data_IF_038744054755
#
_entry.id   IF_038744054755
#
_cell.length_a   1.000
_cell.length_b   1.000
_cell.length_c   1.000
_cell.angle_alpha   90.00
_cell.angle_beta   90.00
_cell.angle_gamma   90.00
#
_symmetry.space_group_name_H-M   'P 1'
#
loop_
_entity.id
_entity.type
_entity.pdbx_description
1 polymer ?
#
# COMPACT_ATOMS: atom_id res chain seq x y z
N UNK A 1 11.15 -41.85 -16.16
CA UNK A 1 10.30 -43.38 -16.14
C UNK A 1 8.73 -42.62 -16.14
N UNK A 2 8.27 -42.05 -17.09
CA UNK A 2 6.80 -42.22 -17.60
C UNK A 2 5.73 -43.10 -16.44
N UNK A 3 4.48 -42.80 -16.68
CA UNK A 3 3.47 -43.51 -16.35
C UNK A 3 2.21 -42.61 -16.40
N UNK A 4 1.14 -42.51 -17.40
CA UNK A 4 -0.32 -42.18 -17.52
C UNK A 4 -0.96 -41.77 -17.04
N UNK A 5 -1.33 -40.72 -17.61
CA UNK A 5 -2.61 -40.05 -17.38
C UNK A 5 -3.92 -41.20 -18.48
N UNK A 6 -4.67 -41.78 -18.18
CA UNK A 6 -5.48 -42.28 -19.19
C UNK A 6 -6.91 -41.45 -18.83
N UNK A 7 -7.03 -40.75 -19.87
CA UNK A 7 -8.42 -39.83 -20.77
C UNK A 7 -9.10 -41.16 -20.65
N UNK A 8 -10.35 -41.42 -20.21
CA UNK A 8 -11.71 -42.28 -20.94
C UNK A 8 -12.98 -40.66 -21.77
N UNK A 9 -12.50 -40.47 -23.08
CA UNK A 9 -13.03 -40.19 -23.45
C UNK A 9 -14.34 -40.96 -23.66
N UNK A 10 -16.02 -40.17 -23.18
CA UNK A 10 -17.12 -41.24 -23.94
C UNK A 10 -17.35 -40.12 -25.14
N UNK A 11 -17.47 -40.23 -26.29
CA UNK A 11 -17.99 -39.28 -27.48
C UNK A 11 -19.59 -38.97 -27.13
N UNK A 12 -19.77 -38.50 -27.29
CA UNK A 12 -21.26 -37.55 -27.64
C UNK A 12 -21.00 -36.24 -28.71
N UNK A 13 -21.36 -36.88 -29.99
CA UNK A 13 -21.20 -36.00 -31.16
C UNK A 13 -21.97 -34.52 -30.91
N UNK A 14 -20.94 -33.23 -31.82
CA UNK A 14 -21.86 -32.00 -32.02
C UNK A 14 -21.88 -31.25 -31.63
N UNK A 15 -20.71 -30.34 -31.13
CA UNK A 15 -20.79 -28.96 -30.17
C UNK A 15 -19.16 -29.01 -28.94
N UNK A 16 -18.95 -29.91 -29.19
CA UNK A 16 -17.58 -29.88 -28.10
C UNK A 16 -16.51 -29.34 -28.63
N UNK A 17 -15.83 -29.14 -29.63
CA UNK A 17 -14.98 -28.11 -30.28
C UNK A 17 -15.01 -27.18 -29.61
N UNK A 18 -15.51 -26.13 -29.63
CA UNK A 18 -15.45 -24.56 -29.15
C UNK A 18 -15.17 -24.70 -27.76
N UNK A 19 -15.71 -25.65 -26.32
CA UNK A 19 -16.04 -25.34 -25.17
C UNK A 19 -14.00 -26.58 -25.00
N UNK A 20 -13.75 -27.45 -25.67
CA UNK A 20 -12.30 -28.11 -25.73
C UNK A 20 -11.56 -27.01 -26.12
N UNK A 21 -11.48 -26.05 -26.90
CA UNK A 21 -10.68 -25.19 -27.12
C UNK A 21 -10.26 -24.36 -25.70
N UNK A 22 -11.58 -23.63 -25.34
CA UNK A 22 -11.61 -22.81 -24.41
C UNK A 22 -11.44 -23.46 -23.10
N UNK A 23 -11.54 -24.56 -22.64
CA UNK A 23 -11.27 -25.57 -21.72
C UNK A 23 -9.20 -25.64 -21.87
N UNK A 24 -9.40 -25.89 -22.89
CA UNK A 24 -7.65 -25.87 -23.22
C UNK A 24 -6.59 -24.85 -22.87
N UNK A 25 -7.00 -23.49 -23.40
CA UNK A 25 -6.44 -22.17 -23.35
C UNK A 25 -6.52 -21.79 -22.40
N UNK A 26 -7.79 -21.76 -21.18
CA UNK A 26 -7.97 -21.52 -19.26
C UNK A 26 -6.57 -22.43 -19.08
N UNK A 27 -6.95 -23.61 -19.45
CA UNK A 27 -5.74 -24.51 -18.55
C UNK A 27 -4.10 -24.42 -19.18
N UNK A 28 -3.65 -23.85 -20.31
CA UNK A 28 -2.42 -23.66 -20.45
C UNK A 28 -2.05 -22.43 -19.73
N UNK A 29 -2.87 -21.49 -19.59
CA UNK A 29 -2.40 -20.06 -19.33
C UNK A 29 -2.74 -20.00 -17.91
N UNK A 30 -3.38 -20.77 -17.18
CA UNK A 30 -3.23 -21.14 -15.37
C UNK A 30 -2.35 -21.71 -15.40
N UNK A 31 -1.30 -22.77 -15.91
CA UNK A 31 -0.72 -23.45 -15.45
C UNK A 31 0.60 -22.91 -16.00
N UNK A 32 0.76 -21.94 -16.85
CA UNK A 32 1.96 -21.22 -17.36
C UNK A 32 2.42 -20.12 -16.17
N UNK A 33 1.01 -19.32 -15.37
CA UNK A 33 0.93 -18.68 -14.61
C UNK A 33 1.32 -19.09 -12.96
N UNK A 34 0.70 -20.62 -12.97
CA UNK A 34 1.26 -21.33 -11.66
C UNK A 34 2.61 -21.60 -11.64
N UNK A 35 3.33 -21.56 -12.99
CA UNK A 35 4.69 -22.02 -13.06
C UNK A 35 6.03 -21.15 -12.58
N UNK A 36 5.01 -20.02 -12.58
CA UNK A 36 5.77 -19.02 -12.37
C UNK A 36 6.47 -18.79 -10.92
N UNK A 37 5.60 -19.65 -10.03
CA UNK A 37 5.35 -19.52 -8.22
C UNK A 37 6.22 -20.79 -7.86
N UNK A 38 6.96 -21.58 -8.96
CA UNK A 38 6.92 -22.95 -8.20
C UNK A 38 8.77 -23.10 -8.10
N UNK A 39 9.17 -22.22 -8.10
CA UNK A 39 10.83 -22.03 -8.21
C UNK A 39 11.46 -20.74 -6.76
N UNK A 40 10.32 -20.35 -6.03
CA UNK A 40 10.45 -19.18 -5.32
C UNK A 40 10.91 -19.91 -4.15
N UNK A 41 12.39 -18.90 -3.63
CA UNK A 41 12.84 -19.41 -2.44
C UNK A 41 11.95 -19.45 -1.02
N UNK A 42 10.69 -18.33 -0.70
CA UNK A 42 10.10 -18.22 0.01
C UNK A 42 8.97 -18.77 -0.29
N UNK A 43 7.53 -19.00 0.98
CA UNK A 43 6.48 -19.39 0.82
C UNK A 43 5.48 -18.29 0.78
N UNK A 44 5.30 -17.73 -0.53
CA UNK A 44 4.10 -17.32 -0.48
C UNK A 44 2.65 -17.84 -1.05
N UNK A 45 2.22 -19.15 -0.78
CA UNK A 45 1.48 -19.80 -1.37
C UNK A 45 0.62 -20.84 -0.34
N UNK A 46 1.31 -20.43 0.79
CA UNK A 46 0.55 -21.46 1.84
C UNK A 46 -0.31 -20.32 2.57
N UNK A 47 -1.16 -20.87 2.83
CA UNK A 47 -2.40 -20.03 3.67
C UNK A 47 -1.91 -19.86 5.23
N UNK A 48 -1.73 -18.83 5.72
CA UNK A 48 -1.48 -18.55 7.07
C UNK A 48 -2.60 -18.29 8.14
N UNK A 49 -2.76 -19.19 9.10
CA UNK A 49 -4.05 -18.61 10.36
C UNK A 49 -3.71 -17.29 11.10
N UNK A 50 -3.99 -16.29 10.62
CA UNK A 50 -3.61 -15.26 12.12
C UNK A 50 -4.95 -15.17 12.89
N UNK A 51 -5.83 -15.72 12.91
CA UNK A 51 -7.07 -15.75 14.04
C UNK A 51 -5.98 -16.20 15.69
N UNK A 52 -6.59 -15.15 16.38
CA UNK A 52 -6.33 -15.04 17.69
C UNK A 52 -4.46 -15.13 17.94
N UNK A 53 -4.08 -14.16 16.84
CA UNK A 53 -2.39 -13.88 16.97
C UNK A 53 -2.28 -12.35 16.67
N UNK A 54 -3.70 -11.34 17.45
CA UNK A 54 -4.05 -9.94 17.27
C UNK A 54 -3.78 -9.20 15.73
N UNK A 55 -4.18 -10.14 15.29
CA UNK A 55 -4.73 -9.59 13.80
C UNK A 55 -5.87 -9.09 13.75
N UNK A 56 -6.04 -7.64 13.54
CA UNK A 56 -7.23 -7.57 13.50
C UNK A 56 -7.80 -7.21 12.11
N UNK A 57 -6.95 -7.70 11.24
CA UNK A 57 -7.38 -7.92 9.70
C UNK A 57 -8.52 -9.33 9.78
N UNK A 58 -8.58 -10.28 10.80
CA UNK A 58 -9.30 -11.78 11.01
C UNK A 58 -9.78 -11.20 12.07
N UNK A 59 -9.32 -10.86 13.01
CA UNK A 59 -9.96 -10.80 14.44
C UNK A 59 -11.33 -9.47 14.71
N UNK A 60 -11.30 -8.41 13.86
CA UNK A 60 -11.90 -7.56 14.18
C UNK A 60 -13.83 -7.99 12.48
N UNK A 61 -13.57 -8.50 11.92
CA UNK A 61 -14.46 -8.62 11.03
C UNK A 61 -15.80 -9.36 11.63
N UNK A 62 -16.71 -8.64 11.91
CA UNK A 62 -18.06 -9.22 12.46
C UNK A 62 -18.12 -8.90 13.98
N UNK A 63 -16.92 -8.25 14.32
CA UNK A 63 -16.96 -8.40 16.04
C UNK A 63 -16.10 -6.98 16.52
N UNK A 64 -16.82 -5.95 15.00
CA UNK A 64 -16.30 -4.40 15.50
C UNK A 64 -17.41 -3.87 16.15
N UNK A 65 -16.99 -2.47 17.16
CA UNK A 65 -18.04 -1.74 17.71
C UNK A 65 -18.81 -1.46 17.10
N UNK A 66 -20.21 -1.15 17.01
CA UNK A 66 -21.00 -0.43 16.17
C UNK A 66 -20.68 0.82 15.48
N UNK A 67 -20.73 1.32 14.45
CA UNK A 67 -20.18 2.32 13.57
C UNK A 67 -18.52 2.16 13.34
N UNK A 68 -17.73 1.01 13.73
CA UNK A 68 -16.40 0.84 13.47
C UNK A 68 -16.11 0.74 11.89
N UNK A 69 -14.96 0.91 11.48
CA UNK A 69 -14.70 0.93 10.00
C UNK A 69 -14.68 -0.15 9.49
N UNK A 70 -14.73 -1.25 10.35
CA UNK A 70 -14.43 -2.82 9.61
C UNK A 70 -15.40 -3.54 9.48
N UNK A 71 -15.00 -4.57 8.02
CA UNK A 71 -16.09 -5.28 7.62
C UNK A 71 -16.91 -6.00 8.35
N UNK A 72 -18.27 -6.40 7.96
CA UNK A 72 -19.29 -7.14 8.30
C UNK A 72 -18.67 -8.41 8.56
N UNK A 73 -19.31 -9.54 9.17
CA UNK A 73 -18.72 -11.20 9.26
C UNK A 73 -19.38 -12.21 8.14
N UNK A 74 -18.70 -12.59 7.53
CA UNK A 74 -19.52 -13.44 6.75
C UNK A 74 -20.76 -14.08 7.64
N UNK A 75 -21.61 -14.44 6.54
CA UNK A 75 -22.67 -15.66 6.76
C UNK A 75 -21.65 -17.28 6.62
N UNK A 76 -23.25 -17.73 7.56
CA UNK A 76 -22.44 -19.44 7.94
C UNK A 76 -22.06 -20.05 6.07
N UNK A 77 -21.30 -20.84 6.22
CA UNK A 77 -20.83 -21.53 5.09
C UNK A 77 -19.67 -20.61 4.39
N UNK A 78 -19.50 -19.92 4.71
CA UNK A 78 -18.13 -18.87 4.12
C UNK A 78 -17.05 -18.62 4.97
N UNK A 79 -16.17 -19.27 4.60
CA UNK A 79 -14.68 -18.49 5.76
C UNK A 79 -14.44 -16.89 5.43
N UNK A 80 -13.68 -16.55 6.03
CA UNK A 80 -13.30 -15.16 5.94
C UNK A 80 -12.34 -15.07 5.16
N UNK A 81 -12.25 -14.42 4.01
CA UNK A 81 -10.94 -13.83 3.34
C UNK A 81 -10.72 -12.24 3.59
N UNK A 82 -9.24 -11.94 4.12
CA UNK A 82 -9.15 -10.94 4.74
C UNK A 82 -8.97 -9.71 3.68
N UNK A 83 -9.20 -8.72 2.96
CA UNK A 83 -8.98 -7.89 2.16
C UNK A 83 -8.98 -6.55 2.44
N UNK A 84 -8.64 -5.84 3.49
CA UNK A 84 -9.50 -5.06 3.71
C UNK A 84 -7.99 -3.79 4.04
N UNK A 85 -7.53 -4.15 5.27
CA UNK A 85 -6.80 -3.95 5.92
C UNK A 85 -5.33 -4.04 4.93
N UNK A 86 -4.35 -2.60 5.15
CA UNK A 86 -3.41 -2.81 4.11
C UNK A 86 -2.00 -3.20 5.23
N UNK A 87 -2.40 -5.05 5.48
CA UNK A 87 -1.07 -5.45 6.23
C UNK A 87 -1.27 -6.87 5.21
N UNK A 88 -0.46 -7.68 5.14
CA UNK A 88 -0.09 -8.96 4.67
C UNK A 88 -0.51 -10.08 4.88
N UNK A 89 -1.05 -11.30 4.25
CA UNK A 89 -1.13 -12.70 4.73
C UNK A 89 -0.47 -14.04 4.28
N UNK A 90 1.11 -13.05 4.17
CA UNK A 90 2.41 -13.51 4.09
C UNK A 90 3.20 -13.44 5.36
N UNK A 91 3.94 -14.83 5.90
CA UNK A 91 4.91 -14.57 6.76
C UNK A 91 5.80 -13.17 6.19
N UNK A 92 6.39 -12.63 7.34
CA UNK A 92 7.80 -11.63 7.16
C UNK A 92 9.08 -12.15 7.09
N UNK A 93 10.16 -11.35 6.00
CA UNK A 93 11.15 -11.62 5.95
C UNK A 93 12.07 -12.78 6.64
N UNK A 94 12.60 -14.02 6.65
CA UNK A 94 13.23 -14.80 7.70
C UNK A 94 14.44 -14.06 8.27
N UNK A 95 15.11 -13.08 7.84
CA UNK A 95 16.26 -12.34 8.28
C UNK A 95 15.39 -11.25 9.04
N UNK A 96 14.35 -11.32 9.05
CA UNK A 96 14.00 -10.28 10.28
C UNK A 96 13.82 -10.73 11.68
N UNK A 97 13.22 -12.11 11.53
CA UNK A 97 13.03 -12.72 12.49
C UNK A 97 14.36 -13.30 13.32
N UNK A 98 15.13 -13.55 12.24
CA UNK A 98 16.83 -14.09 13.04
C UNK A 98 17.10 -12.70 13.74
N UNK A 99 17.26 -12.20 13.09
CA UNK A 99 17.77 -10.41 13.85
C UNK A 99 17.13 -10.17 14.96
N UNK A 100 15.62 -10.12 14.56
CA UNK A 100 14.77 -9.78 16.27
C UNK A 100 15.15 -10.96 17.38
N UNK A 101 15.24 -12.53 17.16
CA UNK A 101 15.95 -13.26 17.99
C UNK A 101 17.37 -13.23 18.57
N UNK A 102 18.17 -12.41 18.06
CA UNK A 102 19.33 -12.84 18.00
C UNK A 102 19.48 -11.31 18.82
N UNK A 103 18.82 -10.26 18.88
CA UNK A 103 18.53 -9.30 20.38
C UNK A 103 17.50 -9.84 21.13
N UNK A 104 16.95 -10.51 21.35
CA UNK A 104 16.28 -11.32 22.50
C UNK A 104 17.04 -11.80 23.26
N UNK A 105 18.10 -12.67 22.70
CA UNK A 105 19.17 -13.62 23.25
C UNK A 105 19.80 -12.57 24.97
N UNK A 106 19.93 -10.93 24.18
CA UNK A 106 20.29 -10.36 25.70
C UNK A 106 18.81 -9.56 26.40
N UNK A 107 18.64 -10.14 27.30
CA UNK A 107 17.25 -9.79 28.64
C UNK A 107 17.00 -8.87 28.71
N UNK A 108 17.73 -7.75 28.34
CA UNK A 108 18.03 -6.11 29.05
C UNK A 108 17.54 -5.44 28.35
N UNK A 109 16.38 -4.40 28.22
CA UNK A 109 15.79 -3.60 27.31
C UNK A 109 15.91 -2.03 28.00
N UNK A 110 16.98 -1.81 28.33
CA UNK A 110 17.64 -0.58 28.62
C UNK A 110 17.73 0.66 27.61
N UNK A 111 17.87 2.00 27.98
CA UNK A 111 18.07 2.90 27.35
C UNK A 111 19.04 2.57 26.63
N UNK A 112 18.80 2.98 25.21
CA UNK A 112 19.64 2.92 23.86
C UNK A 112 20.03 4.37 23.04
N UNK A 113 20.80 3.70 22.17
CA UNK A 113 20.86 4.88 20.63
C UNK A 113 20.85 4.10 19.92
N UNK A 114 20.35 4.57 18.63
CA UNK A 114 20.46 4.24 17.37
C UNK A 114 22.17 3.53 16.74
N UNK A 115 22.16 2.08 16.62
CA UNK A 115 22.94 1.78 16.12
C UNK A 115 23.69 2.10 14.61
N UNK A 116 25.05 2.44 14.53
CA UNK A 116 25.27 2.61 12.80
C UNK A 116 24.86 1.99 11.91
N UNK A 117 24.88 0.23 12.58
CA UNK A 117 23.95 -0.55 11.93
C UNK A 117 22.89 -0.04 11.19
N UNK A 118 21.60 0.58 12.05
CA UNK A 118 20.67 1.03 11.62
C UNK A 118 20.69 2.12 10.41
N UNK A 119 21.65 2.46 10.41
CA UNK A 119 21.73 4.01 9.57
C UNK A 119 22.13 3.55 8.44
N UNK A 120 23.73 3.07 8.19
CA UNK A 120 24.12 2.20 6.89
C UNK A 120 23.05 0.81 6.07
N UNK A 121 22.43 0.46 7.20
CA UNK A 121 21.26 -0.52 6.77
C UNK A 121 20.09 0.44 6.14
N UNK A 122 19.99 1.87 6.38
CA UNK A 122 19.21 2.55 5.53
C UNK A 122 19.68 3.51 4.26
N UNK A 123 21.01 3.94 4.49
CA UNK A 123 21.84 4.62 3.68
C UNK A 123 21.53 3.43 2.26
N UNK A 124 22.22 1.95 2.94
CA UNK A 124 22.56 1.41 1.89
C UNK A 124 21.36 0.81 0.50
N UNK A 125 19.94 0.53 1.74
CA UNK A 125 18.68 0.43 1.38
C UNK A 125 18.55 1.18 -0.05
N UNK A 126 18.19 3.08 0.36
CA UNK A 126 18.23 4.18 -0.43
C UNK A 126 19.34 4.26 -1.70
N UNK A 127 20.30 3.69 -1.49
CA UNK A 127 21.70 3.78 -2.81
C UNK A 127 20.99 2.61 -3.70
N UNK A 128 20.99 1.16 -3.13
CA UNK A 128 20.67 -0.30 -3.82
C UNK A 128 19.29 -0.27 -4.54
N UNK A 129 18.45 0.28 -4.22
CA UNK A 129 17.24 0.25 -4.35
C UNK A 129 16.60 1.03 -4.56
N UNK A 130 16.98 2.05 -4.47
CA UNK A 130 16.41 3.72 -5.53
C UNK A 130 17.20 4.58 -5.90
N UNK A 131 18.57 3.87 -6.25
CA UNK A 131 19.45 5.22 -6.89
C UNK A 131 19.62 6.48 -6.08
N UNK A 132 19.75 6.51 -4.56
CA UNK A 132 19.69 7.42 -3.94
C UNK A 132 21.74 7.33 -3.75
N UNK A 133 22.15 8.63 -3.79
CA UNK A 133 23.64 9.39 -3.72
C UNK A 133 23.82 10.10 -2.43
N UNK A 134 24.38 9.77 -1.69
CA UNK A 134 25.00 11.12 -0.61
C UNK A 134 24.41 10.93 0.58
N UNK A 135 23.05 10.25 0.89
CA UNK A 135 22.44 9.98 2.14
C UNK A 135 23.22 10.34 3.29
N UNK A 136 23.30 11.06 3.91
CA UNK A 136 24.31 10.55 5.52
C UNK A 136 23.20 10.06 6.43
N UNK A 137 23.86 9.91 7.93
CA UNK A 137 23.19 9.92 8.69
C UNK A 137 22.52 11.04 9.70
N UNK A 138 22.94 11.86 9.20
CA UNK A 138 22.21 13.22 10.00
C UNK A 138 21.38 13.97 8.82
N UNK A 139 20.94 13.12 8.13
CA UNK A 139 19.43 13.22 6.70
C UNK A 139 18.80 12.22 7.64
N UNK A 140 18.79 11.47 8.52
CA UNK A 140 17.77 10.36 8.78
C UNK A 140 17.46 10.50 10.46
N UNK A 141 16.15 10.61 10.54
CA UNK A 141 15.69 10.52 12.18
C UNK A 141 14.29 9.76 12.16
N UNK A 142 14.50 8.85 13.01
CA UNK A 142 13.02 8.12 13.75
C UNK A 142 12.34 8.65 14.12
N UNK A 143 11.17 8.73 13.13
CA UNK A 143 9.68 8.70 13.20
C UNK A 143 8.56 8.17 14.07
N UNK A 144 7.48 8.05 14.96
CA UNK A 144 7.08 7.36 15.70
C UNK A 144 5.92 6.61 14.39
N UNK A 145 5.85 5.84 13.55
CA UNK A 145 4.86 5.58 11.80
C UNK A 145 5.36 6.96 11.32
N UNK A 146 4.80 6.44 10.25
CA UNK A 146 4.97 7.62 9.36
C UNK A 146 3.64 8.81 9.46
N UNK A 147 2.82 7.86 9.70
CA UNK A 147 1.53 9.28 10.55
C UNK A 147 2.09 9.67 11.08
N UNK A 148 2.70 9.61 12.76
CA UNK A 148 3.86 10.17 13.74
C UNK A 148 4.26 11.54 13.25
N UNK A 149 5.55 10.98 11.88
CA UNK A 149 5.81 11.82 11.15
C UNK A 149 5.15 12.98 10.44
N UNK A 150 4.32 13.16 9.63
CA UNK A 150 3.44 13.56 9.05
C UNK A 150 3.18 14.31 10.15
N UNK A 151 2.54 14.04 11.41
CA UNK A 151 2.03 15.21 12.71
C UNK A 151 3.45 15.54 12.93
N UNK A 152 4.43 15.24 12.85
CA UNK A 152 5.33 16.36 13.14
C UNK A 152 6.02 17.10 12.45
N UNK A 153 5.86 16.53 11.27
CA UNK A 153 6.36 18.18 10.22
C UNK A 153 5.05 19.06 10.07
N UNK A 154 3.62 18.78 10.34
CA UNK A 154 2.73 19.67 10.10
C UNK A 154 2.97 20.55 11.41
N UNK A 155 2.93 20.12 12.78
CA UNK A 155 3.53 20.86 14.04
C UNK A 155 4.34 21.90 13.75
N UNK A 156 5.30 21.96 13.01
CA UNK A 156 6.72 22.24 12.60
C UNK A 156 6.31 23.54 11.98
N UNK A 157 5.71 23.06 10.47
CA UNK A 157 5.78 24.19 9.93
C UNK A 157 3.97 24.30 9.40
N UNK A 158 2.98 24.38 10.40
CA UNK A 158 1.74 24.71 10.14
C UNK A 158 1.40 25.25 11.21
N UNK A 159 0.14 26.09 11.83
CA UNK A 159 -0.67 26.51 13.01
C UNK A 159 -1.83 25.43 12.65
N UNK A 160 -2.26 25.45 14.02
CA UNK A 160 -3.60 24.99 14.08
C UNK A 160 -4.90 26.10 13.66
N UNK A 161 -5.79 25.15 12.43
CA UNK A 161 -6.48 25.74 11.97
C UNK A 161 -6.11 25.99 10.17
N UNK A 162 -4.80 26.04 9.61
CA UNK A 162 -3.83 25.65 8.72
C UNK A 162 -4.70 24.85 7.23
N UNK A 163 -4.70 25.70 5.75
CA UNK A 163 -5.33 24.38 5.66
C UNK A 163 -3.98 23.72 4.86
N UNK A 164 -4.22 22.51 4.42
CA UNK A 164 -3.38 21.13 4.26
C UNK A 164 -3.80 20.53 3.19
N UNK A 165 -2.87 21.03 1.92
CA UNK A 165 -3.36 20.32 0.60
C UNK A 165 -3.21 19.03 0.47
N UNK A 166 -4.12 17.77 0.26
CA UNK A 166 -4.05 16.47 -0.35
C UNK A 166 -4.09 16.46 -1.37
N UNK A 167 -3.88 14.98 -2.43
CA UNK A 167 -4.75 14.53 -3.04
C UNK A 167 -5.44 13.61 -3.24
N UNK A 168 -6.88 13.33 -3.94
CA UNK A 168 -7.88 12.66 -3.40
C UNK A 168 -8.20 12.13 -4.96
N UNK A 169 -8.90 10.80 -5.04
CA UNK A 169 -8.61 9.61 -3.61
C UNK A 169 -7.24 9.79 -3.11
N UNK A 170 -7.80 9.82 -1.85
CA UNK A 170 -6.65 10.09 -0.38
C UNK A 170 -6.60 9.05 1.02
N UNK A 171 -5.33 8.64 1.46
CA UNK A 171 -5.67 7.68 2.33
C UNK A 171 -6.39 8.26 3.80
N UNK A 172 -7.21 7.52 3.63
CA UNK A 172 -7.99 7.87 5.04
C UNK A 172 -6.89 8.18 6.21
N UNK A 173 -5.61 7.76 7.01
CA UNK A 173 -5.07 7.81 7.53
C UNK A 173 -4.27 9.26 7.46
N UNK A 174 -4.69 9.67 6.52
CA UNK A 174 -4.18 11.21 6.29
C UNK A 174 -5.29 12.56 6.95
N UNK A 175 -6.05 12.07 5.93
CA UNK A 175 -7.56 12.37 6.52
C UNK A 175 -8.10 12.77 8.13
N UNK A 176 -7.68 11.58 8.46
CA UNK A 176 -8.04 11.56 10.13
C UNK A 176 -6.89 12.23 11.10
N UNK A 177 -5.38 12.05 10.18
CA UNK A 177 -4.57 12.44 11.08
C UNK A 177 -4.36 13.81 11.13
N UNK A 178 -4.16 14.60 9.62
CA UNK A 178 -4.43 16.29 9.49
C UNK A 178 -5.63 17.05 10.45
N UNK A 179 -6.93 16.30 10.43
CA UNK A 179 -7.94 16.68 11.29
C UNK A 179 -8.13 16.76 12.20
N UNK A 180 -7.67 15.51 13.26
CA UNK A 180 -7.32 15.05 14.54
C UNK A 180 -6.16 15.89 14.69
N UNK A 181 -5.41 16.22 14.25
CA UNK A 181 -4.36 17.44 14.69
C UNK A 181 -4.67 18.71 14.84
N UNK A 182 -5.89 19.48 14.19
CA UNK A 182 -6.17 20.20 14.81
C UNK A 182 -5.75 21.11 13.33
N UNK A 183 -6.08 20.65 11.76
CA UNK A 183 -5.84 21.38 10.94
C UNK A 183 -6.89 20.84 10.02
N UNK A 184 -7.12 21.95 8.74
CA UNK A 184 -7.79 21.91 7.71
C UNK A 184 -7.27 20.90 6.26
N UNK A 185 -8.55 20.22 5.61
CA UNK A 185 -7.82 19.66 4.65
C UNK A 185 -8.64 20.28 3.38
N UNK A 186 -7.54 20.66 2.25
CA UNK A 186 -7.97 21.09 0.83
C UNK A 186 -7.44 19.53 -0.24
N UNK A 187 -8.77 19.42 -0.60
CA UNK A 187 -8.54 18.04 -1.66
C UNK A 187 -8.09 18.69 -2.99
N UNK A 188 -7.30 18.46 -3.73
CA UNK A 188 -7.10 18.53 -5.16
C UNK A 188 -7.68 17.33 -5.85
N UNK A 189 -8.63 16.98 -6.49
CA UNK A 189 -8.74 15.51 -6.89
C UNK A 189 -7.84 15.38 -8.30
N UNK A 190 -7.72 14.20 -8.10
CA UNK A 190 -7.21 13.20 -9.26
C UNK A 190 -8.08 13.27 -10.54
N UNK A 191 -7.71 12.93 -11.58
CA UNK A 191 -8.22 12.96 -12.67
C UNK A 191 -8.05 11.39 -13.45
N UNK A 192 -8.85 10.70 -14.28
CA UNK A 192 -8.25 10.05 -15.01
C UNK A 192 -8.26 10.05 -16.28
N UNK A 193 -6.65 9.99 -17.12
CA UNK A 193 -7.07 10.08 -18.63
C UNK A 193 -7.94 9.64 -19.37
N UNK A 194 -7.58 9.70 -20.21
CA UNK A 194 -8.13 8.47 -21.73
C UNK A 194 -8.46 7.22 -21.65
N UNK A 195 -7.22 6.76 -20.85
CA UNK A 195 -6.51 5.29 -20.78
C UNK A 195 -6.79 4.61 -19.60
N UNK A 196 -7.45 5.68 -18.05
CA UNK A 196 -8.51 5.78 -17.12
C UNK A 196 -6.65 5.26 -16.39
N UNK A 197 -5.90 6.18 -16.73
CA UNK A 197 -4.35 6.42 -15.47
C UNK A 197 -4.66 7.73 -14.69
N UNK A 198 -4.84 7.76 -13.33
CA UNK A 198 -4.96 8.18 -12.61
C UNK A 198 -3.69 9.98 -12.55
N UNK A 199 -4.33 10.91 -12.90
CA UNK A 199 -2.75 11.76 -13.19
C UNK A 199 -3.76 13.13 -12.11
N UNK A 200 -2.41 14.01 -11.84
CA UNK A 200 -2.62 15.19 -10.85
C UNK A 200 -2.97 16.66 -12.19
N UNK A 201 -3.78 17.23 -11.10
CA UNK A 201 -4.18 18.29 -12.29
C UNK A 201 -3.39 19.58 -11.48
N UNK A 202 -2.57 20.09 -11.89
CA UNK A 202 -1.53 20.72 -11.52
C UNK A 202 -2.24 22.37 -11.43
N UNK A 203 -3.25 22.61 -12.55
CA UNK A 203 -3.88 24.13 -12.56
C UNK A 203 -4.81 23.88 -11.09
N UNK A 204 -5.25 22.94 -10.81
CA UNK A 204 -6.23 23.02 -9.79
C UNK A 204 -5.26 23.03 -8.42
N UNK A 205 -4.26 22.50 -8.32
CA UNK A 205 -3.25 22.39 -7.14
C UNK A 205 -2.91 23.99 -6.90
N UNK A 206 -2.24 24.97 -7.97
CA UNK A 206 -1.58 25.63 -7.90
C UNK A 206 -2.82 26.79 -7.32
N UNK A 207 -4.39 26.63 -7.97
CA UNK A 207 -5.43 27.44 -8.31
C UNK A 207 -6.04 27.21 -6.56
N UNK A 208 -6.00 26.26 -5.74
CA UNK A 208 -6.18 25.67 -4.38
C UNK A 208 -5.25 26.05 -3.11
N UNK A 209 -3.85 26.15 -3.71
CA UNK A 209 -3.20 26.37 -3.20
C UNK A 209 -2.66 28.07 -2.87
N UNK A 210 -3.03 28.98 -3.78
CA UNK A 210 -3.02 30.35 -3.69
C UNK A 210 -4.49 30.50 -2.79
N UNK A 211 -5.74 30.46 -3.18
CA UNK A 211 -7.15 30.81 -2.92
C UNK A 211 -7.15 30.25 -1.48
N UNK A 212 -6.53 29.65 -0.73
CA UNK A 212 -6.68 29.32 0.62
C UNK A 212 -4.89 29.63 1.48
N UNK A 213 -3.94 29.88 0.50
CA UNK A 213 -2.91 30.60 0.96
C UNK A 213 -2.23 29.02 2.19
N UNK A 214 -1.84 27.97 1.49
CA UNK A 214 -1.55 26.99 1.89
C UNK A 214 0.16 26.98 1.19
N UNK A 215 0.83 26.16 2.81
CA UNK A 215 2.18 26.45 2.99
C UNK A 215 2.24 24.87 2.86
N UNK A 216 1.80 24.15 3.69
CA UNK A 216 2.27 22.79 3.53
C UNK A 216 1.10 21.58 2.92
N UNK A 217 1.98 21.01 1.89
CA UNK A 217 1.27 19.95 0.87
C UNK A 217 1.34 18.47 1.34
N UNK A 218 0.93 17.42 1.21
CA UNK A 218 0.94 15.95 1.81
C UNK A 218 0.68 15.30 0.09
N UNK A 219 2.20 14.68 -0.13
CA UNK A 219 2.47 14.27 -1.12
C UNK A 219 2.96 12.83 -0.98
N UNK A 220 1.71 11.72 -1.49
CA UNK A 220 1.52 10.17 -1.47
C UNK A 220 2.48 9.63 -2.88
N UNK A 221 3.90 8.71 -2.85
CA UNK A 221 4.28 8.81 -3.80
C UNK A 221 5.28 6.96 -3.44
N UNK A 222 4.61 5.70 -3.95
CA UNK A 222 3.31 5.58 -4.92
C UNK A 222 1.87 6.07 -4.02
N UNK A 223 0.82 6.13 -4.61
CA UNK A 223 -0.41 6.79 -4.12
C UNK A 223 -1.38 5.74 -3.46
N UNK A 224 -1.44 5.76 -2.71
CA UNK A 224 -2.70 5.11 -1.69
C UNK A 224 -4.05 5.91 -1.78
N UNK A 225 -5.20 5.56 -2.23
CA UNK A 225 -5.54 4.69 -2.50
C UNK A 225 -5.76 4.05 -3.78
N UNK A 226 -4.88 4.46 -4.87
CA UNK A 226 -5.00 4.41 -6.49
C UNK A 226 -3.99 3.12 -7.34
N UNK A 227 -2.59 3.16 -6.15
CA UNK A 227 -1.86 2.43 -6.93
C UNK A 227 -1.16 3.04 -7.97
N UNK A 228 -1.30 4.40 -8.30
CA UNK A 228 -0.54 4.90 -8.95
C UNK A 228 0.96 5.20 -8.57
N UNK A 229 2.29 4.82 -9.49
CA UNK A 229 3.31 5.39 -9.43
C UNK A 229 3.95 6.24 -10.37
N UNK A 230 3.99 7.68 -9.67
CA UNK A 230 4.57 8.79 -10.48
C UNK A 230 5.26 9.15 -11.26
N UNK A 231 5.53 9.22 -12.40
CA UNK A 231 6.24 9.20 -13.23
C UNK A 231 7.44 10.64 -12.95
N UNK A 232 8.97 11.02 -13.28
CA UNK A 232 9.82 11.43 -12.42
C UNK A 232 8.90 13.05 -13.37
N UNK A 233 8.12 13.41 -14.40
CA UNK A 233 8.22 14.33 -15.07
C UNK A 233 6.76 14.46 -14.16
N UNK A 234 5.87 13.96 -13.71
CA UNK A 234 4.81 14.20 -13.28
C UNK A 234 5.70 14.99 -11.70
N UNK A 235 6.07 14.13 -10.82
CA UNK A 235 6.64 14.70 -9.56
C UNK A 235 7.12 15.87 -10.37
N UNK A 236 8.43 16.32 -11.28
CA UNK A 236 8.90 18.12 -11.34
C UNK A 236 7.64 18.39 -11.62
N UNK A 237 6.45 18.47 -12.25
CA UNK A 237 5.64 19.48 -12.46
C UNK A 237 5.13 19.64 -11.35
N UNK A 238 4.61 18.49 -10.25
CA UNK A 238 3.96 18.89 -9.31
C UNK A 238 4.74 19.59 -8.53
N UNK A 239 6.16 19.54 -8.09
CA UNK A 239 7.55 20.27 -7.54
C UNK A 239 7.51 21.51 -8.12
N UNK A 240 7.29 22.08 -9.16
CA UNK A 240 6.87 23.20 -9.67
C UNK A 240 5.93 23.95 -8.93
N UNK A 241 4.85 23.61 -8.77
CA UNK A 241 3.45 24.00 -8.74
C UNK A 241 4.15 24.41 -6.98
N UNK A 242 4.26 23.21 -6.34
CA UNK A 242 4.79 24.10 -4.43
C UNK A 242 6.25 25.04 -4.65
N UNK A 243 6.87 24.71 -5.25
CA UNK A 243 8.46 25.54 -5.47
C UNK A 243 7.90 27.03 -5.73
N UNK A 244 6.76 27.38 -7.22
CA UNK A 244 6.15 28.05 -7.19
C UNK A 244 5.29 29.43 -6.10
N UNK A 245 4.90 28.53 -4.89
CA UNK A 245 3.83 29.08 -3.88
C UNK A 245 4.45 28.44 -2.60
N UNK A 246 6.17 28.53 -2.52
CA UNK A 246 6.54 28.29 -1.35
C UNK A 246 5.62 27.92 -0.45
N UNK A 247 5.34 26.40 -0.99
CA UNK A 247 5.05 25.14 -0.41
C UNK A 247 5.95 24.37 0.31
N UNK A 248 5.89 23.64 1.51
CA UNK A 248 6.91 22.41 2.14
C UNK A 248 5.84 21.43 1.53
N UNK A 249 6.67 20.17 1.27
CA UNK A 249 6.01 18.95 0.51
C UNK A 249 6.10 17.78 1.78
N UNK A 250 5.27 17.43 2.60
CA UNK A 250 5.60 15.77 2.89
C UNK A 250 5.32 14.55 2.38
N UNK A 251 6.13 14.20 2.17
CA UNK A 251 5.97 12.89 1.10
C UNK A 251 6.51 11.78 2.13
N UNK A 252 5.11 11.00 1.58
CA UNK A 252 4.68 9.72 1.97
C UNK A 252 5.36 8.37 1.21
N UNK A 253 6.49 8.02 1.40
CA UNK A 253 7.11 7.00 0.61
C UNK A 253 7.00 5.70 1.00
N UNK A 254 5.99 5.43 1.85
CA UNK A 254 5.91 3.85 2.25
C UNK A 254 5.75 2.69 1.55
N UNK A 255 5.55 3.17 0.38
CA UNK A 255 5.02 1.81 -0.17
C UNK A 255 5.98 2.00 -2.07
N UNK A 256 7.27 2.61 -1.38
CA UNK A 256 8.18 2.66 -2.26
C UNK A 256 9.09 1.63 -3.12
N UNK A 257 8.86 1.01 -1.92
CA UNK A 257 9.54 -0.56 -2.54
C UNK A 257 8.36 -1.39 -2.80
N UNK A 258 7.20 -1.66 -2.88
CA UNK A 258 6.36 -2.51 -3.68
C UNK A 258 5.65 -2.12 -4.77
N UNK A 259 6.52 -1.66 -5.56
CA UNK A 259 6.11 -1.83 -7.12
C UNK A 259 6.39 -2.82 -7.97
N UNK A 260 4.84 -2.96 -8.74
CA UNK A 260 4.87 -3.70 -9.96
C UNK A 260 5.47 -3.69 -10.45
N UNK A 261 5.65 -5.31 -11.50
CA UNK A 261 6.71 -5.59 -12.46
C UNK A 261 6.46 -4.25 -13.89
N UNK A 262 7.41 -3.62 -14.17
CA UNK A 262 7.45 -2.75 -15.29
C UNK A 262 7.26 -1.81 -15.13
N UNK A 263 7.42 -0.85 -13.60
CA UNK A 263 7.46 0.55 -12.82
C UNK A 263 8.37 0.72 -12.21
N UNK A 264 8.41 1.93 -12.00
CA UNK A 264 9.83 2.25 -11.27
C UNK A 264 9.41 3.34 -10.33
N UNK A 265 9.71 2.94 -9.04
CA UNK A 265 9.66 4.36 -8.20
C UNK A 265 10.65 5.28 -8.31
N UNK A 266 10.09 6.32 -8.22
CA UNK A 266 11.09 7.51 -8.27
C UNK A 266 11.17 8.84 -6.92
N UNK A 267 11.83 8.44 -5.98
CA UNK A 267 11.83 9.58 -4.81
C UNK A 267 11.29 10.99 -4.99
N UNK A 268 10.64 11.44 -4.19
CA UNK A 268 10.18 12.72 -4.43
C UNK A 268 11.31 13.98 -4.75
N UNK A 269 12.28 13.26 -3.55
CA UNK A 269 13.65 14.13 -3.32
C UNK A 269 14.32 14.34 -4.66
N UNK A 270 14.45 13.34 -5.51
CA UNK A 270 15.70 13.28 -6.60
C UNK A 270 15.00 14.21 -7.86
N UNK A 271 14.08 14.59 -8.14
CA UNK A 271 13.84 14.73 -9.21
C UNK A 271 14.35 16.42 -9.45
N UNK A 272 14.75 17.40 -8.62
CA UNK A 272 15.69 18.52 -8.52
C UNK A 272 16.21 18.79 -6.99
N UNK A 273 16.84 19.83 -7.13
CA UNK A 273 17.56 20.02 -5.64
C UNK A 273 16.21 21.12 -4.99
N UNK A 274 16.05 21.84 -5.99
CA UNK A 274 14.56 22.26 -5.04
C UNK A 274 13.57 21.33 -4.35
N UNK A 275 13.46 20.33 -4.97
CA UNK A 275 12.42 19.20 -4.45
C UNK A 275 13.62 18.44 -3.77
N UNK A 276 14.64 18.36 -3.56
CA UNK A 276 15.64 17.41 -2.25
C UNK A 276 15.65 18.92 -1.07
N UNK A 277 15.44 20.08 -1.26
CA UNK A 277 15.65 20.89 -0.39
C UNK A 277 14.32 21.53 0.61
N UNK A 278 12.78 21.29 -0.17
CA UNK A 278 11.30 21.21 0.31
C UNK A 278 11.06 20.06 0.94
N UNK A 279 11.33 18.83 0.17
CA UNK A 279 10.52 18.27 0.63
C UNK A 279 11.53 17.09 2.25
N UNK A 280 10.06 16.59 3.00
CA UNK A 280 10.71 15.59 4.16
C UNK A 280 9.67 14.70 3.89
N UNK A 281 10.36 13.79 3.28
CA UNK A 281 9.92 11.87 2.77
C UNK A 281 10.14 11.21 4.20
N UNK A 282 9.15 10.74 4.21
CA UNK A 282 8.61 9.73 4.99
C UNK A 282 8.67 8.33 4.91
N UNK A 283 9.20 7.56 5.59
CA UNK A 283 9.76 5.66 5.05
C UNK A 283 9.53 5.20 5.94
N UNK A 284 9.11 3.45 5.90
CA UNK A 284 8.96 2.70 6.90
C UNK A 284 9.39 1.79 5.85
N UNK A 285 9.71 0.71 6.76
CA UNK A 285 9.59 -1.39 6.49
C UNK A 285 8.27 -1.59 6.41
N UNK A 286 7.52 -1.19 7.37
CA UNK A 286 6.43 -1.93 7.97
C UNK A 286 5.27 -2.23 6.86
N UNK A 287 5.19 -1.81 5.53
CA UNK A 287 4.06 -2.25 4.47
C UNK A 287 4.91 -3.29 3.96
N UNK A 288 6.26 -2.71 3.14
CA UNK A 288 7.21 -3.98 2.39
C UNK A 288 7.42 -5.69 3.20
N UNK A 289 7.38 -5.18 4.62
CA UNK A 289 7.98 -6.25 5.22
C UNK A 289 7.12 -7.19 6.17
N UNK A 290 5.83 -6.18 6.21
CA UNK A 290 4.71 -6.80 7.13
C UNK A 290 4.83 -6.20 8.67
N UNK A 291 5.59 -5.07 8.93
CA UNK A 291 5.80 -5.05 10.34
C UNK A 291 4.94 -3.72 11.01
N UNK A 292 4.08 -3.64 10.47
CA UNK A 292 2.87 -2.85 11.06
C UNK A 292 3.07 -2.86 12.59
N UNK A 293 2.85 -3.85 13.63
CA UNK A 293 2.70 -3.63 14.56
C UNK A 293 4.01 -3.34 15.38
N UNK A 294 5.29 -3.55 14.68
CA UNK A 294 6.73 -2.76 15.21
C UNK A 294 6.60 -1.31 15.42
N UNK A 295 5.54 -0.71 15.05
CA UNK A 295 5.77 0.89 14.39
C UNK A 295 7.00 1.40 14.49
N UNK A 296 7.46 1.00 13.54
CA UNK A 296 9.45 1.52 12.84
C UNK A 296 8.82 2.74 11.33
N UNK A 297 9.53 3.99 11.56
CA UNK A 297 9.44 4.35 10.13
C UNK A 297 10.71 5.79 10.31
N UNK A 298 11.18 6.10 9.30
CA UNK A 298 12.47 7.32 9.93
C UNK A 298 11.72 8.70 8.68
N UNK A 299 12.59 9.51 8.61
CA UNK A 299 12.23 10.60 7.94
C UNK A 299 13.35 11.02 7.00
N UNK A 300 13.56 11.19 5.72
CA UNK A 300 14.86 11.92 4.99
C UNK A 300 14.59 13.33 5.04
N UNK A 301 15.46 13.69 5.18
CA UNK A 301 15.25 15.80 5.46
C UNK A 301 16.73 16.01 5.51
N UNK A 302 17.14 16.79 3.72
CA UNK A 302 18.48 17.18 3.82
C UNK A 302 18.36 18.74 4.27
N UNK A 303 17.51 19.28 4.00
CA UNK A 303 17.82 20.66 4.62
C UNK A 303 17.57 20.65 6.05
N UNK A 304 18.89 20.92 6.51
CA UNK A 304 18.75 20.98 7.67
C UNK A 304 18.01 21.94 8.75
N UNK A 305 17.73 23.36 7.88
CA UNK A 305 16.52 24.06 8.52
C UNK A 305 15.16 23.50 8.54
N UNK A 306 14.66 22.47 7.75
CA UNK A 306 13.51 22.00 7.71
C UNK A 306 13.93 20.31 9.05
N UNK A 307 14.89 20.05 8.69
CA UNK A 307 15.22 18.56 9.55
C UNK A 307 15.38 19.25 11.17
N UNK A 308 16.00 20.20 11.71
CA UNK A 308 16.16 20.76 13.23
C UNK A 308 14.35 20.98 13.54
N UNK A 309 13.82 21.87 12.81
CA UNK A 309 12.49 21.69 13.05
C UNK A 309 11.51 20.75 13.20
N UNK A 310 11.61 19.88 12.65
CA UNK A 310 10.97 18.43 12.61
C UNK A 310 11.64 17.75 14.15
N UNK A 311 12.61 17.29 14.33
CA UNK A 311 13.25 16.88 15.30
C UNK A 311 13.17 17.54 16.90
N UNK A 312 13.24 18.84 16.73
CA UNK A 312 12.71 19.51 17.56
C UNK A 312 11.11 19.29 18.12
N UNK A 313 10.26 19.01 17.07
CA UNK A 313 9.15 18.68 17.11
C UNK A 313 8.54 17.41 17.68
N UNK A 314 9.07 16.37 17.17
CA UNK A 314 8.90 15.05 17.29
C UNK A 314 9.45 14.77 18.87
N UNK A 315 10.56 15.55 19.39
CA UNK A 315 11.16 15.58 20.20
C UNK A 315 10.80 15.93 21.63
N UNK A 316 9.51 16.96 21.50
CA UNK A 316 8.37 17.13 22.40
C UNK A 316 7.51 16.54 22.74
N UNK A 317 6.63 15.62 21.86
CA UNK A 317 5.60 14.58 21.84
C UNK A 317 6.86 12.80 21.67
N UNK A 318 7.92 12.87 22.03
CA UNK A 318 8.25 11.44 21.84
C UNK A 318 8.44 11.00 20.83
N UNK A 319 7.77 11.35 19.49
CA UNK A 319 7.71 10.30 18.27
C UNK A 319 8.84 9.89 17.46
N UNK A 320 9.93 10.65 17.87
CA UNK A 320 11.36 10.20 17.72
C UNK A 320 11.99 9.24 18.73
N UNK A 321 11.21 8.79 19.59
CA UNK A 321 11.67 8.08 20.55
C UNK A 321 11.93 6.67 20.01
N UNK A 322 13.08 5.79 19.25
CA UNK A 322 13.01 4.30 18.94
C UNK A 322 12.39 3.25 19.98
N UNK A 323 11.70 2.77 19.86
CA UNK A 323 11.83 1.15 19.99
C UNK A 323 13.22 0.17 19.41
N UNK A 324 13.89 -0.39 20.38
CA UNK A 324 14.61 -1.40 19.94
C UNK A 324 14.46 -2.86 18.84
N UNK A 325 13.04 -2.59 19.45
CA UNK A 325 13.21 -4.28 18.20
C UNK A 325 12.69 -3.86 16.98
N UNK A 326 12.00 -2.57 16.87
CA UNK A 326 11.96 -1.69 15.50
C UNK A 326 12.99 -1.28 15.09
N UNK A 327 14.00 -1.36 15.82
CA UNK A 327 15.25 -1.13 14.99
C UNK A 327 16.02 -2.37 14.51
N UNK A 328 16.00 -3.25 15.38
CA UNK A 328 16.59 -4.76 14.59
C UNK A 328 15.70 -5.55 13.51
N UNK A 329 14.78 -5.05 13.78
CA UNK A 329 13.61 -5.41 12.66
C UNK A 329 13.93 -4.71 10.96
N UNK A 330 14.16 -3.26 11.45
CA UNK A 330 14.91 -2.77 10.02
C UNK A 330 15.78 -3.27 9.52
N UNK A 331 16.61 -3.02 10.22
CA UNK A 331 18.51 -3.74 10.41
C UNK A 331 18.40 -5.45 9.62
N UNK A 332 17.12 -6.16 10.37
CA UNK A 332 17.23 -7.62 9.41
C UNK A 332 16.03 -7.55 7.99
N UNK A 333 15.33 -6.62 7.93
CA UNK A 333 14.46 -6.17 6.72
C UNK A 333 15.95 -5.93 5.46
N UNK A 334 16.31 -4.81 6.01
CA UNK A 334 17.16 -4.22 5.11
C UNK A 334 18.45 -4.63 4.24
N UNK A 335 18.32 -6.23 4.56
CA UNK A 335 19.71 -6.85 4.54
C UNK A 335 19.31 -8.00 2.98
N UNK A 336 20.46 -8.21 2.48
CA UNK A 336 20.45 -9.03 1.10
C UNK A 336 18.92 -9.97 1.16
N UNK A 337 19.36 -10.99 1.91
CA UNK A 337 17.97 -11.94 2.50
C UNK A 337 17.05 -11.18 2.13
N UNK A 338 16.55 -9.76 2.51
CA UNK A 338 15.37 -9.32 2.95
C UNK A 338 15.48 -8.12 1.18
N UNK A 339 15.67 -7.83 0.73
CA UNK A 339 15.97 -7.47 -0.75
C UNK A 339 15.31 -8.77 -1.66
N UNK A 340 15.85 -9.75 -1.39
CA UNK A 340 15.60 -11.04 -2.25
C UNK A 340 14.23 -11.45 -2.33
N UNK A 341 13.75 -11.32 -0.80
CA UNK A 341 12.27 -11.82 -0.32
C UNK A 341 11.67 -10.86 -1.19
N UNK A 342 11.73 -9.30 -0.94
CA UNK A 342 10.81 -8.41 -1.35
C UNK A 342 10.93 -8.48 -3.57
N UNK A 343 11.60 -9.00 -3.90
CA UNK A 343 11.81 -8.86 -5.48
C UNK A 343 11.43 -10.27 -5.60
N UNK A 344 10.91 -11.61 -4.94
CA UNK A 344 9.72 -12.23 -5.10
C UNK A 344 8.50 -11.78 -4.67
N UNK A 345 8.28 -11.09 -3.76
CA UNK A 345 7.10 -10.52 -3.65
C UNK A 345 6.94 -9.75 -4.38
N UNK A 346 7.33 -8.90 -4.98
CA UNK A 346 6.55 -8.31 -6.35
C UNK A 346 6.34 -9.02 -7.11
N UNK A 347 7.35 -9.93 -7.29
CA UNK A 347 6.22 -11.05 -8.41
C UNK A 347 5.16 -11.27 -8.33
N UNK A 348 4.81 -11.67 -6.86
CA UNK A 348 3.67 -12.52 -6.39
C UNK A 348 2.27 -11.63 -6.61
N UNK A 349 2.96 -10.23 -6.24
CA UNK A 349 1.82 -9.50 -6.07
C UNK A 349 1.53 -8.59 -7.16
N UNK A 350 2.14 -8.96 -8.35
CA UNK A 350 2.32 -8.07 -9.93
C UNK A 350 1.35 -9.71 -10.23
N UNK A 351 1.41 -10.72 -10.11
CA UNK A 351 0.91 -11.86 -10.76
C UNK A 351 -1.07 -11.77 -9.75
N UNK A 352 -0.95 -11.49 -9.10
CA UNK A 352 -1.95 -11.04 -7.73
C UNK A 352 -2.64 -9.59 -8.55
N UNK A 353 -2.25 -8.90 -9.21
CA UNK A 353 -2.66 -7.67 -9.24
C UNK A 353 -3.26 -8.00 -11.06
N UNK A 354 -2.56 -8.54 -11.97
CA UNK A 354 -2.72 -9.10 -13.21
C UNK A 354 -4.14 -10.24 -12.83
N UNK A 355 -4.17 -10.86 -12.45
CA UNK A 355 -5.04 -11.92 -12.32
C UNK A 355 -6.94 -11.50 -11.89
N UNK A 356 -6.71 -10.45 -10.87
CA UNK A 356 -7.31 -9.61 -10.58
C UNK A 356 -8.29 -8.39 -11.56
N UNK A 357 -7.20 -7.94 -11.78
CA UNK A 357 -7.20 -6.84 -12.77
C UNK A 357 -8.31 -7.57 -14.36
N UNK A 358 -7.59 -8.40 -14.78
CA UNK A 358 -8.40 -9.27 -15.97
C UNK A 358 -9.61 -9.66 -15.53
N UNK A 359 -10.24 -10.35 -14.41
CA UNK A 359 -11.34 -11.27 -13.79
C UNK A 359 -12.43 -9.99 -13.73
N UNK A 360 -11.26 -9.00 -12.87
CA UNK A 360 -12.78 -8.04 -13.09
C UNK A 360 -13.32 -6.83 -14.10
N UNK A 361 -12.35 -7.31 -15.58
CA UNK A 361 -12.68 -6.59 -16.74
C UNK A 361 -13.41 -7.47 -17.52
N UNK A 362 -13.01 -9.14 -17.21
CA UNK A 362 -13.89 -9.66 -17.79
C UNK A 362 -15.16 -10.55 -17.31
N UNK A 363 -15.51 -9.93 -15.92
CA UNK A 363 -16.63 -10.78 -15.22
C UNK A 363 -17.45 -9.66 -14.30
N UNK A 364 -17.17 -8.65 -14.20
CA UNK A 364 -17.85 -7.55 -13.28
C UNK A 364 -18.11 -6.36 -14.45
N UNK A 365 -18.99 -6.49 -15.08
CA UNK A 365 -19.67 -5.42 -15.32
C UNK A 365 -20.41 -4.22 -14.85
N UNK A 366 -19.74 -3.04 -15.48
CA UNK A 366 -20.40 -2.35 -14.34
C UNK A 366 -19.51 -1.67 -13.83
N UNK A 367 -17.95 -2.25 -12.93
CA UNK A 367 -16.74 -2.48 -12.18
C UNK A 367 -15.64 -1.44 -12.97
N UNK A 368 -15.40 -0.31 -12.69
CA UNK A 368 -14.63 0.46 -12.78
C UNK A 368 -12.81 0.42 -12.24
N UNK A 369 -11.72 0.25 -12.75
CA UNK A 369 -10.59 0.41 -12.31
C UNK A 369 -9.74 0.74 -12.68
N UNK A 370 -8.45 1.46 -12.40
CA UNK A 370 -7.23 2.06 -13.07
C UNK A 370 -5.98 0.84 -12.52
N UNK A 371 -5.82 0.19 -13.49
CA UNK A 371 -4.21 -1.16 -12.98
C UNK A 371 -3.75 -0.19 -12.27
N UNK A 372 -2.83 -0.69 -11.19
CA UNK A 372 -1.94 -0.42 -10.26
C UNK A 372 -1.05 -0.93 -10.88
N UNK A 373 -0.07 0.18 -10.20
CA UNK A 373 1.28 0.33 -10.59
C UNK A 373 2.13 -0.04 -9.76
N UNK A 374 2.48 0.15 -8.65
CA UNK A 374 2.43 0.13 -7.27
C UNK A 374 1.73 -0.64 -6.03
N UNK A 375 1.93 -0.90 -4.87
CA UNK A 375 0.80 -1.23 -3.62
C UNK A 375 0.61 -2.39 -3.79
N UNK A 376 -0.12 -3.26 -3.28
CA UNK A 376 -0.71 -4.18 -3.24
C UNK A 376 -2.57 -4.22 -2.96
N UNK A 377 -2.91 -2.93 -3.26
CA UNK A 377 -4.51 -2.57 -3.48
C UNK A 377 -4.87 -2.31 -4.30
N UNK A 378 -6.20 -2.18 -4.46
CA UNK A 378 -7.13 -2.39 -5.96
C UNK A 378 -7.65 -1.41 -4.63
N UNK A 379 -8.36 0.18 -6.30
CA UNK A 379 -9.46 0.91 -5.59
C UNK A 379 -10.71 0.43 -6.62
N UNK A 380 -11.24 -0.11 -6.47
CA UNK A 380 -12.71 -0.08 -7.67
C UNK A 380 -13.95 0.95 -7.52
N UNK A 381 -14.00 1.57 -8.74
CA UNK A 381 -15.42 2.68 -8.74
C UNK A 381 -16.52 1.42 -9.26
N UNK A 382 -17.44 1.20 -8.31
CA UNK A 382 -18.79 0.45 -8.56
C UNK A 382 -19.86 1.09 -9.08
N UNK A 383 -20.15 2.67 -9.13
CA UNK A 383 -21.23 3.56 -9.87
C UNK A 383 -21.97 2.92 -10.75
N UNK A 384 -21.22 2.33 -12.26
CA UNK A 384 -22.23 1.67 -13.02
C UNK A 384 -22.54 0.65 -12.60
N UNK A 385 -22.32 -0.53 -11.66
CA UNK A 385 -23.19 -1.65 -11.11
C UNK A 385 -24.16 -0.69 -9.80
N UNK A 386 -24.08 -0.37 -9.73
CA UNK A 386 -24.98 -0.28 -8.57
C UNK A 386 -26.03 0.75 -9.10
N UNK A 387 -25.88 1.88 -10.15
CA UNK A 387 -27.23 2.27 -11.22
C UNK A 387 -27.70 1.34 -12.30
N UNK A 388 -26.66 0.48 -12.30
CA UNK A 388 -27.21 -0.43 -13.71
C UNK A 388 -28.13 -1.69 -12.58
N UNK A 389 -28.13 -2.07 -11.08
CA UNK A 389 -28.86 -3.00 -10.42
C UNK A 389 -29.66 -2.32 -9.64
N UNK A 390 -29.63 -0.72 -9.25
CA UNK A 390 -30.47 -0.49 -8.66
C UNK A 390 -30.06 -0.12 -6.76
N UNK A 391 -28.76 -0.54 -6.72
CA UNK A 391 -28.03 -1.38 -5.66
C UNK A 391 -27.36 0.45 -5.05
N UNK A 392 -27.23 0.10 -3.58
CA UNK A 392 -26.26 1.22 -2.93
C UNK A 392 -25.03 0.29 -2.64
N UNK A 393 -23.66 1.33 -1.97
CA UNK A 393 -22.73 0.81 -2.10
C UNK A 393 -22.83 -0.21 -0.82
N UNK A 394 -23.82 0.70 0.08
CA UNK A 394 -23.64 -0.62 1.44
C UNK A 394 -24.36 -1.84 1.02
N UNK A 395 -24.87 -1.72 -0.23
CA UNK A 395 -25.79 -3.27 -0.13
C UNK A 395 -24.43 -4.38 -0.93
N UNK A 396 -23.70 -3.53 -1.34
CA UNK A 396 -22.61 -3.94 -2.18
C UNK A 396 -21.93 -4.21 -1.38
N UNK A 397 -21.15 -3.58 -0.27
CA UNK A 397 -20.06 -4.19 0.23
C UNK A 397 -21.06 -4.94 1.42
N UNK A 398 -22.11 -4.83 1.54
CA UNK A 398 -22.94 -6.22 2.72
C UNK A 398 -22.84 -7.73 1.79
N UNK A 399 -22.99 -7.64 0.43
CA UNK A 399 -22.92 -8.59 -0.24
C UNK A 399 -21.54 -9.12 -0.41
N UNK A 400 -20.05 -8.77 -0.30
CA UNK A 400 -18.88 -9.31 -0.50
C UNK A 400 -18.72 -9.80 0.92
N UNK A 401 -19.23 -8.88 2.15
CA UNK A 401 -18.75 -9.49 3.63
C UNK A 401 -19.81 -10.88 3.82
N UNK A 402 -20.94 -11.03 3.32
CA UNK A 402 -21.85 -11.84 3.35
C UNK A 402 -21.00 -13.24 2.92
N UNK A 403 -20.59 -13.22 1.67
CA UNK A 403 -19.69 -14.05 1.20
C UNK A 403 -18.35 -14.31 1.58
N UNK A 404 -17.47 -13.98 3.02
CA UNK A 404 -16.59 -13.42 3.70
C UNK A 404 -15.73 -13.07 2.68
N UNK A 405 -15.95 -12.36 2.05
CA UNK A 405 -14.54 -11.48 1.11
C UNK A 405 -14.76 -10.03 1.84
N UNK A 406 -13.80 -9.65 2.79
CA UNK A 406 -13.52 -8.81 3.41
C UNK A 406 -13.13 -8.01 3.24
N UNK A 407 -13.48 -6.99 2.23
CA UNK A 407 -13.16 -5.74 1.69
C UNK A 407 -13.71 -4.49 2.33
N UNK A 408 -13.07 -3.46 2.05
CA UNK A 408 -13.08 -1.78 2.31
C UNK A 408 -14.03 -1.11 1.52
N UNK A 409 -14.89 -0.48 2.49
CA UNK A 409 -16.07 1.18 1.86
C UNK A 409 -14.52 1.84 1.79
N UNK A 410 -14.66 1.97 0.54
CA UNK A 410 -13.75 3.06 -0.26
C UNK A 410 -14.05 4.68 -0.03
N UNK A 411 -15.39 4.64 0.29
CA UNK A 411 -15.95 6.76 0.63
C UNK A 411 -15.20 7.45 1.57
N UNK A 412 -14.77 6.45 2.58
CA UNK A 412 -13.65 7.43 3.61
C UNK A 412 -12.24 7.71 2.80
N UNK A 413 -11.78 7.33 1.76
CA UNK A 413 -10.93 7.58 0.79
C UNK A 413 -11.20 8.61 -0.02
N UNK A 414 -12.51 9.37 0.09
CA UNK A 414 -13.04 10.07 -1.16
C UNK A 414 -13.70 9.18 -2.62
N UNK A 415 -14.12 8.23 -2.29
CA UNK A 415 -14.57 7.76 -3.97
C UNK A 415 -16.15 7.20 -3.38
N UNK A 416 -17.01 8.08 -3.86
CA UNK A 416 -18.37 7.69 -3.33
C UNK A 416 -18.72 6.31 -3.95
N UNK A 417 -18.64 5.83 -4.95
CA UNK A 417 -18.93 4.32 -5.16
C UNK A 417 -17.08 3.63 -5.11
N UNK A 418 -16.63 3.94 -4.03
CA UNK A 418 -15.30 3.02 -4.16
C UNK A 418 -15.24 2.02 -3.19
N UNK A 419 -14.97 0.98 -3.45
CA UNK A 419 -14.52 -0.58 -2.37
C UNK A 419 -12.88 -0.19 -3.01
N UNK A 420 -12.13 -0.65 -2.01
CA UNK A 420 -11.11 -0.89 -1.79
C UNK A 420 -10.66 -2.50 -1.46
N UNK A 421 -9.65 -2.95 -1.77
CA UNK A 421 -9.59 -4.30 -1.84
C UNK A 421 -8.25 -4.79 -1.62
N UNK A 422 -7.32 -5.59 -1.04
CA UNK A 422 -6.09 -5.82 -0.28
C UNK A 422 -5.70 -6.76 -0.77
N UNK A 423 -4.68 -6.94 -2.01
CA UNK A 423 -4.42 -8.44 -2.58
C UNK A 423 -3.29 -9.27 -1.97
N UNK A 424 -2.58 -8.68 -0.67
CA UNK A 424 -1.26 -9.38 -0.51
C UNK A 424 -1.73 -10.52 0.36
N UNK A 425 -2.24 -11.48 -0.24
CA UNK A 425 -2.43 -12.84 0.37
C UNK A 425 -2.18 -14.01 -0.90
N UNK A 426 -1.89 -15.05 -0.82
CA UNK A 426 -2.15 -16.53 -1.78
C UNK A 426 -2.71 -15.95 -2.42
N UNK A 427 -1.93 -16.92 -4.06
CA UNK A 427 -3.06 -16.63 -5.10
C UNK A 427 -4.20 -17.55 -5.43
N UNK A 428 -4.18 -18.73 -4.58
CA UNK A 428 -5.46 -19.22 -4.08
C UNK A 428 -6.59 -18.87 -3.43
N UNK A 429 -6.17 -17.83 -2.25
CA UNK A 429 -7.20 -17.05 -1.61
C UNK A 429 -7.83 -15.72 -2.49
N UNK A 430 -6.95 -14.81 -3.87
CA UNK A 430 -7.85 -14.35 -4.27
C UNK A 430 -8.50 -14.56 -5.35
N UNK A 431 -8.27 -15.94 -5.91
CA UNK A 431 -9.16 -16.34 -6.93
C UNK A 431 -10.27 -16.83 -6.43
N UNK A 432 -10.13 -17.37 -4.89
CA UNK A 432 -12.02 -18.08 -4.45
C UNK A 432 -12.38 -16.49 -4.16
N UNK A 433 -11.72 -15.65 -3.75
CA UNK A 433 -12.50 -14.36 -3.31
C UNK A 433 -13.13 -13.83 -4.65
N UNK A 434 -12.43 -13.74 -6.04
CA UNK A 434 -13.37 -13.76 -7.19
C UNK A 434 -13.98 -14.50 -7.73
N UNK A 435 -14.25 -15.98 -7.46
CA UNK A 435 -15.29 -16.81 -7.90
C UNK A 435 -16.59 -16.63 -6.85
N UNK A 436 -15.90 -16.19 -5.38
CA UNK A 436 -17.38 -15.97 -4.56
C UNK A 436 -17.69 -14.62 -4.81
N UNK A 437 -17.16 -13.46 -5.24
CA UNK A 437 -17.65 -12.12 -6.06
C UNK A 437 -18.28 -12.59 -7.34
N UNK A 438 -18.28 -13.40 -8.00
CA UNK A 438 -18.58 -13.44 -9.31
C UNK A 438 -19.67 -14.13 -9.45
N UNK A 439 -19.93 -15.63 -8.43
CA UNK A 439 -21.09 -16.23 -7.92
C UNK A 439 -21.98 -15.85 -7.35
N UNK A 440 -21.96 -14.25 -6.47
CA UNK A 440 -23.44 -14.44 -5.12
C UNK A 440 -22.85 -13.12 -5.21
N UNK A 441 -22.50 -12.33 -6.02
CA UNK A 441 -22.56 -10.41 -5.48
C UNK A 441 -22.32 -9.85 -7.03
N UNK A 442 -21.79 -10.35 -8.40
CA UNK A 442 -21.58 -9.74 -9.62
C UNK A 442 -22.52 -10.65 -10.12
#
# INVERSE_FOLDING_TARGET
IGKYLSVTCTAYRDDCGIIIKALAFAREDTTAKTRRFTNMKYDFTSIMDRRGKDAIAVDLPGNAPAGGFAPGGPKEGFDLIPMWVADMNFPTAPSIIEEVKTRLEHPAFGYFNPSDAYFDAIINWHKERKGVEGLTKEDIGYENGVLGGLVSALNAFASHGDPILVHSPTYIGFTNSIEGAGYKIVHSLLKQDEEGVWRMDYEDMDAKIKANKIHVAVFCNPHNPTGRVWEPEEIEKAMEVYKANDCIVISDEIWSDLILEGYHHTPTQSVSEDAKNRTIALYAPSKTFNLAGLIGSYHVIYNSYLRDRVVASSSKCHYNSMNVLSMHALVGAYRKEGAEWVDELRQVLSGNVDYAYDYIKEHFEGVNLSKPQGTYMLFLDCEGWCKKHGKTVDELLKAGWDVGVAWQDGRPFHGEYGIRMNLALPLSRVQEAFRRLDEYVF
#
